data_IF_287904545421
#
_entry.id   IF_287904545421
#
_cell.length_a   1.000
_cell.length_b   1.000
_cell.length_c   1.000
_cell.angle_alpha   90.00
_cell.angle_beta   90.00
_cell.angle_gamma   90.00
#
_symmetry.space_group_name_H-M   'P 1'
#
loop_
_entity.id
_entity.type
_entity.pdbx_description
1 polymer ?
#
# COMPACT_ATOMS: atom_id res chain seq x y z
N UNK A 1 26.29 -56.05 -51.33
CA UNK A 1 26.86 -57.10 -50.77
C UNK A 1 26.44 -56.48 -48.95
N UNK A 2 25.73 -55.50 -48.74
CA UNK A 2 25.92 -54.66 -47.63
C UNK A 2 24.52 -54.96 -46.40
N UNK A 3 24.12 -55.62 -46.62
CA UNK A 3 22.37 -55.71 -46.01
C UNK A 3 22.32 -57.12 -45.28
N UNK A 4 23.47 -57.76 -45.44
CA UNK A 4 23.45 -59.16 -45.30
C UNK A 4 24.17 -59.00 -43.31
N UNK A 5 25.15 -58.22 -43.92
CA UNK A 5 25.93 -58.18 -42.42
C UNK A 5 25.32 -57.15 -40.92
N UNK A 6 24.17 -56.57 -41.39
CA UNK A 6 23.49 -55.13 -40.54
C UNK A 6 22.37 -56.13 -39.65
N UNK A 7 21.58 -57.17 -40.48
CA UNK A 7 20.80 -58.11 -39.59
C UNK A 7 21.51 -58.95 -38.77
N UNK A 8 22.73 -59.82 -38.77
CA UNK A 8 23.21 -60.10 -37.72
C UNK A 8 24.04 -59.54 -36.86
N UNK A 9 24.44 -58.29 -36.82
CA UNK A 9 24.47 -57.34 -35.65
C UNK A 9 23.20 -57.02 -34.60
N UNK A 10 22.48 -56.68 -35.07
CA UNK A 10 21.35 -56.10 -34.49
C UNK A 10 20.54 -57.75 -34.11
N UNK A 11 20.87 -58.91 -34.22
CA UNK A 11 20.50 -60.29 -33.44
C UNK A 11 21.35 -60.62 -32.59
N UNK A 12 22.51 -60.29 -32.47
CA UNK A 12 23.21 -60.58 -31.24
C UNK A 12 23.15 -59.29 -30.60
N UNK A 13 22.79 -57.96 -30.38
CA UNK A 13 22.84 -56.93 -29.74
C UNK A 13 21.58 -57.50 -28.74
N UNK A 14 20.36 -58.46 -29.47
CA UNK A 14 19.05 -58.94 -28.99
C UNK A 14 19.29 -59.52 -27.87
N UNK A 15 20.50 -61.12 -27.95
CA UNK A 15 20.46 -62.11 -27.36
C UNK A 15 21.23 -61.80 -26.16
N UNK A 16 22.28 -60.53 -25.99
CA UNK A 16 22.78 -60.18 -24.86
C UNK A 16 21.73 -59.12 -23.99
N UNK A 17 20.57 -58.80 -24.21
CA UNK A 17 19.57 -58.18 -23.43
C UNK A 17 18.78 -59.21 -22.72
N UNK A 18 18.29 -60.52 -23.22
CA UNK A 18 17.39 -61.22 -23.07
C UNK A 18 18.03 -62.42 -21.59
N UNK A 19 19.80 -62.51 -22.05
CA UNK A 19 19.98 -63.00 -20.29
C UNK A 19 20.70 -62.32 -18.98
N UNK A 20 19.99 -61.03 -19.11
CA UNK A 20 20.08 -60.00 -18.06
C UNK A 20 18.22 -60.15 -17.59
N UNK A 21 17.43 -60.63 -17.83
CA UNK A 21 16.35 -60.62 -17.65
C UNK A 21 15.68 -61.64 -16.66
N UNK A 22 16.69 -62.65 -15.87
CA UNK A 22 16.55 -64.11 -15.63
C UNK A 22 17.20 -63.92 -14.47
N UNK A 23 17.74 -62.63 -13.64
CA UNK A 23 18.75 -62.97 -12.32
C UNK A 23 18.56 -61.96 -11.33
N UNK A 24 16.91 -61.71 -11.48
CA UNK A 24 16.34 -60.83 -10.02
C UNK A 24 15.95 -62.10 -9.55
N UNK A 25 16.91 -62.11 -8.51
CA UNK A 25 16.11 -63.28 -7.15
C UNK A 25 14.89 -62.62 -7.07
N UNK A 26 13.74 -63.11 -6.12
CA UNK A 26 13.09 -62.20 -5.77
C UNK A 26 13.37 -61.89 -4.15
N UNK A 27 13.85 -60.57 -4.54
CA UNK A 27 14.31 -60.22 -2.66
C UNK A 27 12.84 -59.94 -2.53
N UNK A 28 12.44 -60.73 -1.75
CA UNK A 28 11.38 -60.77 -0.72
C UNK A 28 11.71 -59.85 0.41
N UNK A 29 11.09 -58.45 0.06
CA UNK A 29 10.94 -57.11 0.62
C UNK A 29 10.98 -57.81 1.96
N UNK A 30 11.85 -57.39 2.74
CA UNK A 30 12.30 -58.13 4.07
C UNK A 30 10.32 -57.26 4.72
N UNK A 31 9.67 -58.61 5.12
CA UNK A 31 8.25 -57.85 5.56
C UNK A 31 8.31 -57.14 6.72
N UNK A 32 8.51 -55.56 7.06
CA UNK A 32 8.46 -55.22 8.19
C UNK A 32 8.28 -55.72 9.25
N UNK A 33 8.81 -56.07 10.21
CA UNK A 33 8.81 -56.23 11.24
C UNK A 33 7.74 -55.35 11.93
N UNK A 34 6.64 -56.26 12.82
CA UNK A 34 5.60 -55.69 13.74
C UNK A 34 6.18 -54.07 14.57
N UNK A 35 7.64 -54.32 15.03
CA UNK A 35 8.23 -53.59 15.71
C UNK A 35 8.59 -52.23 14.62
N UNK A 36 8.62 -52.12 13.76
CA UNK A 36 9.37 -51.23 12.47
C UNK A 36 8.17 -50.89 12.24
N UNK A 37 6.92 -50.95 12.02
CA UNK A 37 5.98 -50.58 11.21
C UNK A 37 4.96 -49.78 12.71
N UNK A 38 5.63 -49.54 14.01
CA UNK A 38 4.79 -48.95 15.05
C UNK A 38 5.80 -47.83 15.10
N UNK A 39 7.11 -47.84 14.76
CA UNK A 39 8.50 -46.98 15.26
C UNK A 39 8.03 -45.92 14.14
N UNK A 40 8.00 -46.79 12.69
CA UNK A 40 7.36 -45.64 11.44
C UNK A 40 6.21 -44.83 11.63
N UNK A 41 4.89 -45.88 12.11
CA UNK A 41 3.92 -45.34 12.95
C UNK A 41 3.72 -43.83 14.08
N UNK A 42 4.53 -44.06 14.56
CA UNK A 42 5.18 -42.82 15.55
C UNK A 42 5.42 -42.37 15.29
N UNK A 43 6.29 -41.69 14.21
CA UNK A 43 7.68 -41.00 13.87
C UNK A 43 6.58 -40.08 12.65
N UNK A 44 5.81 -40.47 12.28
CA UNK A 44 4.96 -40.15 11.16
C UNK A 44 3.73 -39.49 11.77
N UNK A 45 2.85 -39.57 13.07
CA UNK A 45 2.37 -39.10 13.99
C UNK A 45 2.95 -37.71 14.74
N UNK A 46 4.13 -38.53 14.64
CA UNK A 46 5.57 -37.34 15.65
C UNK A 46 5.43 -35.78 14.28
N UNK A 47 5.85 -35.99 13.01
CA UNK A 47 5.75 -35.17 11.99
C UNK A 47 4.49 -34.55 11.88
N UNK A 48 3.19 -35.30 11.81
CA UNK A 48 1.96 -34.59 11.55
C UNK A 48 1.98 -33.32 12.41
N UNK A 49 2.05 -33.86 14.07
CA UNK A 49 2.52 -33.27 15.20
C UNK A 49 3.02 -31.47 14.77
N UNK A 50 3.91 -31.91 14.45
CA UNK A 50 5.08 -30.85 14.43
C UNK A 50 4.25 -29.95 13.24
N UNK A 51 4.05 -30.29 12.13
CA UNK A 51 3.35 -29.84 10.88
C UNK A 51 2.03 -29.33 10.94
N UNK A 52 1.46 -29.43 12.14
CA UNK A 52 0.33 -28.78 12.22
C UNK A 52 0.40 -28.08 13.08
N UNK A 53 1.65 -27.77 14.13
CA UNK A 53 1.88 -26.54 14.88
C UNK A 53 3.03 -25.45 14.28
N UNK A 54 3.18 -25.96 13.45
CA UNK A 54 4.48 -24.99 12.64
C UNK A 54 3.11 -24.06 11.97
N UNK A 55 2.14 -25.01 11.20
CA UNK A 55 0.70 -24.59 10.41
C UNK A 55 0.53 -23.31 11.32
N UNK A 56 -0.02 -23.75 12.40
CA UNK A 56 -0.86 -22.71 13.62
C UNK A 56 0.01 -21.63 14.24
N UNK A 57 1.19 -21.70 14.46
CA UNK A 57 1.84 -20.74 14.13
C UNK A 57 2.49 -20.20 13.16
N UNK A 58 2.87 -20.47 12.07
CA UNK A 58 2.32 -19.36 10.74
C UNK A 58 1.15 -19.23 10.56
N UNK A 59 -0.18 -19.26 10.78
CA UNK A 59 -1.52 -18.78 10.81
C UNK A 59 -1.65 -17.78 11.52
N UNK A 60 -0.97 -17.67 12.82
CA UNK A 60 -1.11 -16.49 14.17
C UNK A 60 0.11 -15.70 13.60
N UNK A 61 1.41 -16.10 13.24
CA UNK A 61 2.02 -14.90 12.51
C UNK A 61 1.16 -13.91 11.38
N UNK A 62 0.80 -14.48 10.23
CA UNK A 62 0.24 -14.39 9.13
C UNK A 62 -0.64 -13.48 10.13
N UNK A 63 -1.99 -13.74 10.89
CA UNK A 63 -3.38 -12.77 11.32
C UNK A 63 -2.67 -11.82 11.95
N UNK A 64 -1.55 -11.77 12.58
CA UNK A 64 -0.41 -10.60 13.72
C UNK A 64 -0.40 -9.88 12.24
N UNK A 65 0.90 -10.23 11.76
CA UNK A 65 0.79 -9.15 10.45
C UNK A 65 0.00 -8.40 9.68
N UNK A 66 -1.34 -8.93 9.08
CA UNK A 66 -2.51 -8.70 8.35
C UNK A 66 -3.34 -7.28 9.19
N UNK A 67 -3.44 -7.96 10.82
CA UNK A 67 -3.60 -6.85 12.04
C UNK A 67 -2.91 -5.65 11.66
N UNK A 68 -1.46 -5.85 12.52
CA UNK A 68 -0.14 -4.95 11.97
C UNK A 68 -0.30 -3.58 10.81
N UNK A 69 -0.55 -4.26 9.50
CA UNK A 69 -0.40 -3.87 8.11
C UNK A 69 -2.00 -2.75 8.12
N UNK A 70 -3.14 -3.69 8.48
CA UNK A 70 -4.05 -3.15 8.66
C UNK A 70 -3.95 -1.84 9.79
N UNK A 71 -3.52 -1.95 10.26
CA UNK A 71 -3.66 -0.79 11.62
C UNK A 71 -2.83 0.58 11.17
N UNK A 72 -1.19 0.00 10.39
CA UNK A 72 -0.45 1.09 9.34
C UNK A 72 -1.10 1.62 8.57
N UNK A 73 -1.90 0.87 7.56
CA UNK A 73 -2.61 1.38 7.03
C UNK A 73 -3.62 2.43 7.08
N UNK A 74 -4.42 2.59 8.87
CA UNK A 74 -5.52 3.13 9.43
C UNK A 74 -4.46 4.40 9.40
N UNK A 75 -3.37 4.57 10.11
CA UNK A 75 -3.21 5.52 10.54
C UNK A 75 -2.72 6.06 9.27
N UNK A 76 -1.73 5.29 8.04
CA UNK A 76 -1.17 6.59 6.59
C UNK A 76 -2.75 7.20 6.68
N UNK A 77 -3.58 6.57 6.12
CA UNK A 77 -4.86 7.11 5.80
C UNK A 77 -5.34 8.47 6.88
N UNK A 78 -5.54 8.36 8.34
CA UNK A 78 -5.39 9.51 8.59
C UNK A 78 -4.40 10.90 8.87
N UNK A 79 -3.48 10.32 9.01
CA UNK A 79 -2.15 11.21 8.66
C UNK A 79 -2.16 11.96 7.17
N UNK A 80 -2.44 11.13 6.12
CA UNK A 80 -3.12 11.78 5.04
C UNK A 80 -4.35 13.08 4.83
N UNK A 81 -5.26 12.52 5.73
CA UNK A 81 -6.40 13.73 5.66
C UNK A 81 -6.02 14.66 6.90
N UNK A 82 -5.16 14.51 7.30
CA UNK A 82 -5.31 15.53 8.61
C UNK A 82 -3.80 16.67 7.61
N UNK A 83 -2.69 15.90 7.01
CA UNK A 83 -1.76 16.51 5.90
C UNK A 83 -2.81 17.66 5.19
N UNK A 84 -3.86 16.68 3.77
CA UNK A 84 -4.65 17.39 3.67
C UNK A 84 -5.55 18.71 3.94
N UNK A 85 -6.21 18.44 5.57
CA UNK A 85 -7.07 19.72 6.06
C UNK A 85 -5.90 21.01 6.01
N UNK A 86 -4.89 20.44 6.83
CA UNK A 86 -3.96 21.97 7.08
C UNK A 86 -3.09 22.18 5.56
N UNK A 87 -3.13 21.10 5.06
CA UNK A 87 -2.58 22.23 3.19
C UNK A 87 -3.81 22.97 3.03
N UNK A 88 -5.64 22.65 2.94
CA UNK A 88 -6.37 23.49 2.39
C UNK A 88 -6.78 24.46 4.05
N UNK A 89 -6.16 24.63 4.98
CA UNK A 89 -6.23 25.91 6.17
C UNK A 89 -5.04 27.23 5.60
N UNK A 90 -4.02 26.36 4.93
CA UNK A 90 -2.73 27.26 5.10
C UNK A 90 -2.71 28.23 3.38
N UNK A 91 -3.47 27.27 2.28
CA UNK A 91 -3.85 27.66 1.88
C UNK A 91 -5.18 28.89 1.39
N UNK A 92 -5.99 28.74 2.61
CA UNK A 92 -7.03 29.57 2.72
C UNK A 92 -6.88 31.19 3.52
N UNK A 93 -5.63 30.60 4.42
CA UNK A 93 -4.87 31.80 4.91
C UNK A 93 -3.66 32.87 4.53
N UNK A 94 -3.13 32.17 3.22
CA UNK A 94 -2.85 33.10 1.55
C UNK A 94 -3.50 33.39 1.20
N UNK A 95 -4.96 33.20 0.92
CA UNK A 95 -5.73 34.30 0.66
C UNK A 95 -6.35 35.33 1.08
N UNK A 96 -6.41 35.14 2.39
CA UNK A 96 -6.65 35.77 3.51
C UNK A 96 -6.00 37.41 3.63
N UNK A 97 -4.39 36.53 4.13
CA UNK A 97 -3.51 37.59 3.61
C UNK A 97 -3.19 38.69 2.59
N UNK A 98 -3.62 37.99 1.36
CA UNK A 98 -3.59 38.55 0.42
C UNK A 98 -4.96 39.65 -0.27
N UNK A 99 -5.73 39.66 0.24
CA UNK A 99 -6.99 40.02 0.23
C UNK A 99 -6.88 41.29 1.47
N UNK A 100 -6.53 41.37 2.92
CA UNK A 100 -5.72 41.97 4.22
C UNK A 100 -4.60 43.19 3.24
N UNK A 101 -3.80 42.27 2.29
CA UNK A 101 -2.73 43.59 2.47
C UNK A 101 -3.58 44.34 0.54
N UNK A 102 -4.49 44.05 -0.15
CA UNK A 102 -5.26 44.46 -0.58
C UNK A 102 -5.81 45.71 0.04
N UNK A 103 -7.06 45.62 1.01
CA UNK A 103 -7.05 46.17 1.93
C UNK A 103 -6.75 47.47 2.18
N UNK A 104 -5.54 47.08 2.65
CA UNK A 104 -4.13 48.55 3.39
C UNK A 104 -3.61 49.10 2.38
N UNK A 105 -3.52 48.42 1.08
CA UNK A 105 -2.81 49.40 -0.13
C UNK A 105 -4.13 50.33 -0.72
N UNK A 106 -5.39 49.89 -0.40
CA UNK A 106 -6.50 50.81 -0.83
C UNK A 106 -6.67 51.96 0.27
N UNK A 107 -6.74 51.04 1.19
CA UNK A 107 -6.94 52.62 2.52
C UNK A 107 -5.66 53.43 2.73
N UNK A 108 -4.58 52.79 2.29
CA UNK A 108 -3.31 54.06 2.33
C UNK A 108 -3.63 54.87 0.98
N UNK A 109 -3.93 54.38 -0.33
CA UNK A 109 -4.11 55.39 -1.67
C UNK A 109 -5.46 55.96 -0.98
N UNK A 110 -6.22 55.91 0.03
CA UNK A 110 -7.77 56.74 -0.41
C UNK A 110 -7.09 57.67 0.46
N UNK A 111 -6.64 57.38 1.74
CA UNK A 111 -6.09 58.64 2.94
C UNK A 111 -5.32 59.45 2.12
N UNK A 112 -4.53 59.06 1.31
CA UNK A 112 -3.31 59.57 0.36
C UNK A 112 -3.81 60.82 -0.29
N UNK A 113 -4.98 60.57 -1.18
CA UNK A 113 -5.35 60.72 -2.03
C UNK A 113 -6.61 61.80 -1.46
N UNK A 114 -7.18 61.72 -0.27
CA UNK A 114 -7.59 62.26 0.52
C UNK A 114 -6.98 63.74 0.85
N UNK A 115 -6.44 63.22 1.16
CA UNK A 115 -5.31 64.40 2.44
C UNK A 115 -4.42 65.31 1.07
N UNK A 116 -4.78 65.09 -0.01
CA UNK A 116 -4.48 66.02 -1.13
C UNK A 116 -5.84 66.47 -2.03
N UNK A 117 -6.95 66.05 -1.04
CA UNK A 117 -7.98 67.02 -2.08
C UNK A 117 -8.26 66.27 -3.30
N UNK A 118 -7.81 65.23 -3.56
CA UNK A 118 -7.81 64.55 -5.18
C UNK A 118 -8.87 63.35 -5.03
N UNK A 119 -9.80 63.35 -3.96
CA UNK A 119 -10.24 62.65 -4.03
C UNK A 119 -12.29 63.13 -4.39
N UNK A 120 -12.86 62.52 -5.12
CA UNK A 120 -14.15 62.83 -5.17
C UNK A 120 -15.14 62.15 -3.87
N UNK A 121 -16.57 62.59 -3.91
CA UNK A 121 -17.20 61.80 -2.67
C UNK A 121 -17.87 60.56 -3.56
N UNK A 122 -17.62 60.64 -5.13
CA UNK A 122 -18.11 59.19 -5.45
C UNK A 122 -16.95 58.31 -5.86
N UNK A 123 -15.72 58.91 -5.78
CA UNK A 123 -14.50 58.11 -5.70
C UNK A 123 -14.23 57.46 -3.95
N UNK A 124 -14.68 58.12 -3.34
CA UNK A 124 -14.64 57.33 -1.68
C UNK A 124 -15.98 56.00 -1.93
N UNK A 125 -16.76 56.47 -2.32
CA UNK A 125 -17.90 55.33 -2.42
C UNK A 125 -17.24 54.17 -3.22
N UNK A 126 -16.59 54.44 -4.77
CA UNK A 126 -15.96 52.84 -4.88
C UNK A 126 -15.24 52.08 -4.37
N UNK A 127 -14.20 52.96 -3.80
CA UNK A 127 -13.19 52.71 -2.95
C UNK A 127 -14.02 52.22 -1.67
N UNK A 128 -14.79 52.34 -1.00
CA UNK A 128 -15.21 51.59 -0.03
C UNK A 128 -16.19 50.44 -0.12
N UNK A 129 -16.77 50.28 -1.56
CA UNK A 129 -17.60 49.34 -2.11
C UNK A 129 -16.09 48.37 -2.27
N UNK A 130 -15.45 48.40 -2.72
CA UNK A 130 -13.80 47.65 -2.83
C UNK A 130 -13.36 47.33 -2.05
N UNK A 131 -13.37 47.66 -1.06
CA UNK A 131 -12.99 47.50 0.76
C UNK A 131 -13.83 46.73 1.01
N UNK A 132 -15.22 46.72 0.84
CA UNK A 132 -16.61 45.64 1.89
C UNK A 132 -16.24 44.49 0.75
N UNK A 133 -16.08 44.04 -0.47
CA UNK A 133 -15.82 43.08 -1.36
C UNK A 133 -14.65 42.43 -1.02
N UNK A 134 -13.85 43.07 -0.73
CA UNK A 134 -12.47 42.42 0.25
C UNK A 134 -12.84 41.69 1.61
N UNK A 135 -13.21 42.54 2.31
CA UNK A 135 -13.98 42.27 3.58
C UNK A 135 -14.89 41.27 3.86
N UNK A 136 -15.64 41.19 3.13
CA UNK A 136 -17.21 40.16 2.96
C UNK A 136 -15.78 38.89 2.17
N UNK A 137 -15.19 38.95 1.46
CA UNK A 137 -14.57 37.96 1.17
C UNK A 137 -13.41 37.37 2.56
N UNK A 138 -12.60 37.61 2.58
CA UNK A 138 -12.04 37.73 3.87
C UNK A 138 -12.82 37.04 5.09
N UNK A 139 -14.26 37.31 5.66
CA UNK A 139 -14.88 36.96 6.39
C UNK A 139 -15.46 35.22 5.87
N UNK A 140 -15.64 35.46 4.61
CA UNK A 140 -16.30 33.88 4.10
C UNK A 140 -14.78 33.14 4.22
N UNK A 141 -13.59 33.20 4.33
CA UNK A 141 -12.37 32.34 4.31
C UNK A 141 -12.28 32.06 5.32
N UNK A 142 -12.47 33.18 6.23
CA UNK A 142 -11.79 32.82 7.76
C UNK A 142 -12.99 32.22 8.22
N UNK A 143 -14.53 32.19 7.92
CA UNK A 143 -15.16 31.03 8.39
C UNK A 143 -14.99 29.40 7.53
N UNK A 144 -14.58 29.40 6.37
CA UNK A 144 -13.90 27.99 5.74
C UNK A 144 -12.75 27.41 6.89
N UNK A 145 -12.04 28.51 7.00
CA UNK A 145 -10.87 28.27 7.85
C UNK A 145 -11.25 27.95 9.05
N UNK A 146 -12.08 28.23 10.19
CA UNK A 146 -12.69 27.65 11.53
C UNK A 146 -13.69 26.22 11.30
N UNK A 147 -14.62 26.29 9.85
CA UNK A 147 -14.90 25.18 9.43
C UNK A 147 -13.52 23.86 8.86
N UNK A 148 -12.50 23.88 9.12
CA UNK A 148 -11.45 23.17 8.68
C UNK A 148 -11.03 22.23 10.10
N UNK A 149 -10.57 23.65 10.58
CA UNK A 149 -9.96 23.64 12.18
C UNK A 149 -10.93 22.49 12.73
N UNK A 150 -12.40 22.89 12.73
CA UNK A 150 -13.47 22.04 13.60
C UNK A 150 -13.43 20.37 12.29
N UNK A 151 -12.57 20.15 12.10
CA UNK A 151 -12.13 18.92 11.27
C UNK A 151 -11.31 18.42 11.50
N UNK A 152 -10.09 18.88 11.55
CA UNK A 152 -8.91 18.31 12.18
C UNK A 152 -8.91 17.54 13.45
#
# INVERSE_FOLDING_TARGET
>A
MKLKKSLGLLLLLACVNFSYVQAQEPETLPVPTAEELKIEQALEKERIKEAKDLKKRMAKAEKEARKAEKAQQKAEKELKKSNKIASKINSTNKKIDKDISKVEKIQEKMERDDSKGKLSPRDFEKLHKKIDKLNSRIDKNQQKVRKLYSKQ
#
